data_IF_554787662454
#
_entry.id   IF_554787662454
#
_cell.length_a   1.000
_cell.length_b   1.000
_cell.length_c   1.000
_cell.angle_alpha   90.00
_cell.angle_beta   90.00
_cell.angle_gamma   90.00
#
_symmetry.space_group_name_H-M   'P 1'
#
loop_
_entity.id
_entity.type
_entity.pdbx_description
1 polymer ?
#
# COMPACT_ATOMS: atom_id res chain seq x y z
N UNK A 1 -10.35 11.34 14.72
CA UNK A 1 -9.27 10.72 13.09
C UNK A 1 -8.69 12.23 12.82
N UNK A 2 -7.56 12.11 12.37
CA UNK A 2 -7.51 12.71 12.13
C UNK A 2 -7.29 12.40 10.41
N UNK A 3 -7.31 13.32 9.35
CA UNK A 3 -7.75 13.30 8.09
C UNK A 3 -6.48 13.50 7.31
N UNK A 4 -5.86 12.38 6.67
CA UNK A 4 -4.39 12.64 6.24
C UNK A 4 -4.59 13.11 4.83
N UNK A 5 -5.50 12.13 4.15
CA UNK A 5 -5.70 12.66 2.30
C UNK A 5 -7.26 12.18 2.39
N UNK A 6 -7.86 13.23 1.58
CA UNK A 6 -9.46 13.42 1.04
C UNK A 6 -9.39 13.64 -0.29
N UNK A 7 -9.86 12.50 -1.38
CA UNK A 7 -10.27 12.25 -2.65
C UNK A 7 -11.79 12.81 -2.79
N UNK A 8 -12.18 13.97 -3.13
CA UNK A 8 -13.37 14.63 -3.44
C UNK A 8 -14.11 14.81 -4.76
N UNK A 9 -14.49 13.73 -5.79
CA UNK A 9 -15.59 13.30 -6.49
C UNK A 9 -14.09 13.42 -8.03
N UNK A 10 -13.13 12.53 -7.35
CA UNK A 10 -12.27 12.72 -8.11
C UNK A 10 -12.21 11.56 -8.77
N UNK A 11 -11.59 11.82 -10.23
CA UNK A 11 -11.57 11.09 -11.73
C UNK A 11 -10.51 11.30 -12.25
N UNK A 12 -10.57 10.12 -13.66
CA UNK A 12 -8.85 10.09 -14.14
C UNK A 12 -8.86 9.35 -15.41
N UNK A 13 -8.84 10.13 -16.64
CA UNK A 13 -8.64 9.49 -18.03
C UNK A 13 -7.16 9.73 -18.18
N UNK A 14 -6.81 8.31 -19.13
CA UNK A 14 -5.54 8.30 -19.93
C UNK A 14 -5.20 8.65 -21.18
N UNK A 15 -4.12 9.23 -21.52
CA UNK A 15 -4.85 9.91 -22.43
C UNK A 15 -4.49 9.01 -23.75
N UNK A 16 -4.38 8.34 -24.08
CA UNK A 16 -3.76 7.13 -24.99
C UNK A 16 -5.03 6.99 -26.13
N UNK A 17 -6.28 7.79 -26.02
CA UNK A 17 -6.93 7.40 -26.99
C UNK A 17 -8.37 6.59 -26.55
N UNK A 18 -8.27 6.07 -25.66
CA UNK A 18 -9.71 5.15 -24.91
C UNK A 18 -10.93 6.29 -24.24
N UNK A 19 -11.47 5.89 -24.65
CA UNK A 19 -13.29 6.31 -24.41
C UNK A 19 -13.50 6.67 -22.87
N UNK A 20 -12.67 5.03 -22.13
CA UNK A 20 -13.12 5.03 -20.63
C UNK A 20 -12.38 5.49 -19.31
N UNK A 21 -12.96 6.29 -18.57
CA UNK A 21 -12.09 6.62 -17.76
C UNK A 21 -11.06 5.48 -16.85
N UNK A 22 -10.02 5.59 -16.37
CA UNK A 22 -9.34 4.26 -15.44
C UNK A 22 -10.07 4.53 -14.29
N UNK A 23 -10.07 5.96 -13.87
CA UNK A 23 -11.12 5.95 -12.56
C UNK A 23 -12.55 6.93 -12.74
N UNK A 24 -13.74 6.12 -12.48
CA UNK A 24 -14.66 7.22 -12.55
C UNK A 24 -15.06 7.81 -11.21
N UNK A 25 -15.42 9.08 -11.58
CA UNK A 25 -15.85 9.87 -10.08
C UNK A 25 -15.51 9.15 -8.59
N UNK A 26 -14.97 9.17 -8.08
CA UNK A 26 -15.20 8.78 -6.46
C UNK A 26 -14.93 9.94 -5.40
N UNK A 27 -15.51 9.70 -4.18
CA UNK A 27 -14.74 10.03 -2.84
C UNK A 27 -14.58 9.18 -1.71
N UNK A 28 -13.17 9.35 -0.95
CA UNK A 28 -12.92 8.81 -0.20
C UNK A 28 -11.40 9.36 1.08
N UNK A 29 -12.13 8.85 2.08
CA UNK A 29 -10.98 9.94 3.10
C UNK A 29 -10.12 8.81 3.88
N UNK A 30 -9.02 9.12 3.77
CA UNK A 30 -8.00 8.26 4.76
C UNK A 30 -7.53 9.05 5.83
N UNK A 31 -7.74 8.26 6.92
CA UNK A 31 -7.08 8.68 8.38
C UNK A 31 -5.52 8.28 8.67
N UNK A 32 -4.96 8.95 9.84
CA UNK A 32 -3.77 9.02 10.35
C UNK A 32 -3.55 7.51 11.11
N UNK A 33 -2.28 6.58 10.29
CA UNK A 33 -2.39 5.21 11.08
C UNK A 33 -3.48 4.21 10.93
N UNK A 34 -3.80 4.50 9.84
CA UNK A 34 -4.95 3.11 9.39
C UNK A 34 -3.93 2.36 8.09
N UNK A 35 -4.54 0.74 8.41
CA UNK A 35 -4.29 -0.11 7.51
C UNK A 35 -5.26 -0.53 6.10
N UNK A 36 -4.95 -0.03 5.49
CA UNK A 36 -6.19 0.13 4.06
C UNK A 36 -5.38 -0.94 3.16
N UNK A 37 -6.06 -2.50 3.29
CA UNK A 37 -6.11 -2.55 2.03
C UNK A 37 -6.66 -2.47 0.54
N UNK A 38 -6.46 -2.44 -0.37
CA UNK A 38 -6.94 -1.55 -1.54
C UNK A 38 -7.26 -3.24 -2.73
N UNK A 39 -8.47 -3.73 -2.63
CA UNK A 39 -8.58 -4.75 -3.39
C UNK A 39 -9.25 -4.58 -4.83
N UNK A 40 -9.28 -5.52 -5.97
CA UNK A 40 -9.86 -5.61 -6.90
C UNK A 40 -8.57 -5.97 -7.81
N UNK A 41 -9.06 -6.47 -9.36
CA UNK A 41 -8.42 -7.25 -9.87
C UNK A 41 -7.62 -6.26 -11.24
N UNK A 42 -6.69 -6.82 -11.74
CA UNK A 42 -5.72 -6.33 -12.60
C UNK A 42 -6.55 -5.21 -13.61
N UNK A 43 -5.63 -4.57 -13.52
CA UNK A 43 -6.77 -3.56 -14.59
C UNK A 43 -7.81 -2.49 -13.63
N UNK A 44 -7.94 -2.73 -12.28
CA UNK A 44 -9.27 -2.23 -11.66
C UNK A 44 -9.21 -0.64 -11.44
N UNK A 45 -8.22 -0.38 -11.18
CA UNK A 45 -7.45 1.10 -11.05
C UNK A 45 -6.95 1.54 -9.90
N UNK A 46 -6.38 0.25 -9.69
CA UNK A 46 -5.92 0.63 -8.13
C UNK A 46 -4.26 1.63 -8.15
N UNK A 47 -3.49 1.23 -8.90
CA UNK A 47 -1.92 1.88 -9.41
C UNK A 47 -2.34 3.16 -9.69
N UNK A 48 -3.29 3.23 -10.64
CA UNK A 48 -4.21 4.52 -10.65
C UNK A 48 -4.51 5.50 -9.35
N UNK A 49 -5.21 4.79 -8.39
CA UNK A 49 -5.84 5.59 -7.35
C UNK A 49 -4.11 5.74 -7.05
N UNK A 50 -2.82 4.82 -7.05
CA UNK A 50 -2.20 5.10 -5.85
C UNK A 50 -0.91 6.18 -6.93
N UNK A 51 -0.82 6.66 -7.73
CA UNK A 51 -0.37 7.11 -8.50
C UNK A 51 -1.16 9.10 -8.39
N UNK A 52 -2.46 8.75 -8.05
CA UNK A 52 -3.12 10.06 -7.75
C UNK A 52 -2.91 10.47 -6.33
N UNK A 53 -2.91 9.66 -5.15
CA UNK A 53 -2.33 9.66 -4.04
C UNK A 53 -1.35 9.95 -3.75
N UNK A 54 -0.44 9.49 -4.28
CA UNK A 54 1.07 10.29 -4.51
C UNK A 54 1.34 11.58 -4.97
N UNK A 55 0.87 12.15 -6.12
CA UNK A 55 0.51 13.37 -7.19
C UNK A 55 1.71 13.02 -8.05
N UNK A 56 2.06 12.22 -8.39
CA UNK A 56 2.24 11.68 -9.80
C UNK A 56 0.98 12.03 -11.17
N UNK A 57 0.08 11.75 -11.01
CA UNK A 57 -1.27 11.96 -12.02
C UNK A 57 -1.88 13.23 -11.26
N UNK A 58 -2.95 14.07 -12.32
CA UNK A 58 -3.36 15.12 -11.82
C UNK A 58 -5.01 14.25 -11.66
N UNK A 59 -5.67 14.80 -10.81
CA UNK A 59 -7.19 14.54 -11.16
C UNK A 59 -7.64 14.88 -12.38
N UNK A 60 -8.57 14.61 -13.20
CA UNK A 60 -9.25 15.53 -14.90
C UNK A 60 -10.80 16.11 -13.71
N UNK A 61 -11.14 15.44 -12.87
CA UNK A 61 -12.40 16.04 -12.09
C UNK A 61 -11.74 15.84 -11.08
N UNK A 62 -12.75 16.63 -9.67
CA UNK A 62 -12.54 16.80 -8.61
C UNK A 62 -11.26 17.09 -7.71
N UNK A 63 -11.03 17.03 -6.48
CA UNK A 63 -10.21 17.37 -5.32
C UNK A 63 -9.34 16.60 -4.66
N UNK A 64 -8.00 16.49 -4.60
CA UNK A 64 -7.29 15.65 -3.46
C UNK A 64 -6.62 16.85 -3.20
N UNK A 65 -7.15 16.67 -1.23
CA UNK A 65 -6.60 17.10 -0.23
C UNK A 65 -5.52 16.56 0.80
N UNK A 66 -4.13 17.02 1.06
CA UNK A 66 -3.12 16.38 1.89
C UNK A 66 -3.12 17.76 3.02
N UNK A 67 -4.13 16.55 4.38
CA UNK A 67 -3.78 17.14 5.87
C UNK A 67 -4.40 18.70 5.52
N UNK A 68 -5.90 18.19 4.93
CA UNK A 68 -7.10 19.28 4.98
C UNK A 68 -6.55 20.67 3.53
N UNK A 69 -5.11 20.89 3.15
CA UNK A 69 -4.77 21.35 2.56
C UNK A 69 -4.85 21.30 0.60
N UNK A 70 -5.61 21.81 -0.37
CA UNK A 70 -5.37 21.38 -1.64
C UNK A 70 -4.14 21.14 -2.25
N UNK A 71 -4.34 19.74 -3.23
CA UNK A 71 -3.09 19.36 -3.85
C UNK A 71 -3.13 20.26 -4.80
N UNK A 72 -2.88 21.14 -5.31
CA UNK A 72 -3.02 22.40 -6.11
C UNK A 72 -2.07 21.51 -7.21
N UNK A 73 -1.98 22.48 -8.78
CA UNK A 73 -1.73 21.97 -9.38
C UNK A 73 -0.42 22.85 -9.83
N UNK A 74 0.51 23.14 -8.64
CA UNK A 74 1.79 23.75 -8.86
C UNK A 74 2.88 22.40 -8.21
N UNK A 75 4.06 22.44 -9.24
CA UNK A 75 4.95 21.44 -9.12
C UNK A 75 5.39 21.69 -7.82
N UNK A 76 5.74 22.54 -6.86
CA UNK A 76 6.22 22.96 -5.49
C UNK A 76 5.14 21.63 -4.49
N UNK A 77 3.75 22.30 -4.60
CA UNK A 77 2.73 21.19 -3.90
C UNK A 77 2.90 19.80 -4.20
N UNK A 78 2.84 19.65 -5.26
CA UNK A 78 3.06 17.77 -5.30
C UNK A 78 4.16 17.30 -4.97
N UNK A 79 5.35 18.37 -5.16
CA UNK A 79 6.80 17.88 -4.37
C UNK A 79 6.53 17.80 -2.85
N UNK A 80 6.20 18.70 -2.43
CA UNK A 80 5.52 18.41 -0.80
C UNK A 80 4.76 16.95 -0.58
N UNK A 81 3.88 16.67 -1.29
CA UNK A 81 2.82 15.50 -0.84
C UNK A 81 3.68 14.48 -1.11
N UNK A 82 4.83 13.96 -2.40
CA UNK A 82 5.33 13.27 -2.49
C UNK A 82 6.38 12.56 -1.71
N UNK A 83 6.96 14.03 -1.14
CA UNK A 83 7.72 13.70 0.66
C UNK A 83 7.07 12.95 1.44
N UNK A 84 5.75 13.34 1.40
CA UNK A 84 5.17 12.38 2.76
C UNK A 84 4.27 11.81 2.10
N UNK A 85 3.86 11.24 0.77
CA UNK A 85 2.94 10.23 0.52
C UNK A 85 4.07 8.94 -0.18
N UNK A 86 4.66 8.21 0.15
CA UNK A 86 5.74 7.68 -0.67
C UNK A 86 4.86 6.62 -1.15
N UNK A 87 5.38 6.06 -2.24
CA UNK A 87 5.03 5.13 -3.68
C UNK A 87 6.04 3.81 -3.40
N UNK A 88 5.72 2.33 -3.56
CA UNK A 88 6.76 1.48 -3.59
C UNK A 88 5.68 0.51 -5.05
N UNK A 89 6.47 0.61 -6.04
CA UNK A 89 5.76 -0.16 -7.09
C UNK A 89 5.52 -1.69 -7.28
N UNK A 90 5.29 -2.02 -7.53
CA UNK A 90 4.81 -3.47 -7.63
C UNK A 90 6.26 -4.57 -8.85
N UNK A 91 6.53 -3.61 -9.69
CA UNK A 91 7.84 -4.10 -10.23
C UNK A 91 9.08 -3.13 -9.13
N UNK A 92 9.77 -3.80 -8.51
CA UNK A 92 11.29 -3.11 -7.75
C UNK A 92 11.96 -2.92 -8.99
N UNK A 93 12.41 -3.57 -10.32
CA UNK A 93 13.68 -3.53 -10.89
C UNK A 93 13.10 -1.96 -11.80
N UNK A 94 11.82 -1.28 -11.73
CA UNK A 94 11.89 0.38 -12.65
C UNK A 94 11.61 1.11 -11.82
N UNK A 95 12.14 0.82 -10.03
CA UNK A 95 12.23 1.76 -9.38
C UNK A 95 13.25 1.68 -9.20
N UNK A 96 14.92 0.86 -8.84
CA UNK A 96 15.95 0.79 -8.11
C UNK A 96 17.33 1.28 -9.39
N UNK A 97 17.08 2.16 -9.47
CA UNK A 97 18.31 3.15 -10.39
C UNK A 97 19.89 3.32 -10.06
N UNK A 98 20.27 2.75 -9.12
CA UNK A 98 21.54 3.17 -8.73
C UNK A 98 22.49 2.16 -8.11
N UNK A 99 23.80 2.62 -8.48
CA UNK A 99 24.85 1.26 -9.03
C UNK A 99 25.04 0.48 -7.48
N UNK A 100 24.88 1.05 -5.93
CA UNK A 100 24.95 0.62 -5.08
C UNK A 100 23.39 0.27 -3.99
N UNK A 101 23.09 0.17 -2.97
CA UNK A 101 21.83 -0.41 -2.15
C UNK A 101 22.04 1.07 -1.46
N UNK A 102 23.37 1.49 -1.07
CA UNK A 102 23.00 2.23 -0.20
C UNK A 102 22.80 3.96 -1.21
N UNK A 103 23.43 3.93 -1.96
CA UNK A 103 23.28 4.77 -2.98
C UNK A 103 21.76 5.10 -3.31
N UNK A 104 20.96 4.38 -3.56
CA UNK A 104 19.43 3.88 -3.64
C UNK A 104 18.51 3.91 -2.69
N UNK A 105 18.69 3.83 -1.43
CA UNK A 105 18.25 4.48 -0.07
C UNK A 105 18.63 6.10 -0.16
N UNK A 106 19.80 6.30 -0.39
CA UNK A 106 20.21 7.84 -0.34
C UNK A 106 18.96 8.51 -1.06
N UNK A 107 19.03 8.27 -2.36
CA UNK A 107 18.38 9.38 -3.57
C UNK A 107 17.59 10.27 -2.94
N UNK A 108 16.40 9.61 -2.26
CA UNK A 108 15.28 10.24 -1.77
C UNK A 108 15.62 11.26 -0.84
N UNK A 109 16.70 11.10 0.27
CA UNK A 109 16.76 12.16 1.44
C UNK A 109 18.02 13.41 0.68
N UNK A 110 18.44 12.98 -0.56
CA UNK A 110 19.28 13.71 -1.22
C UNK A 110 18.68 14.47 -1.58
N UNK A 111 17.57 14.13 -2.27
CA UNK A 111 16.67 15.07 -3.24
C UNK A 111 15.96 15.71 -2.58
N UNK A 112 15.21 15.72 -1.40
CA UNK A 112 14.96 16.59 -0.30
C UNK A 112 15.70 17.82 -0.08
N UNK A 113 17.22 17.58 -0.07
CA UNK A 113 18.28 18.93 -0.28
C UNK A 113 18.84 18.74 1.46
N UNK A 114 18.80 17.43 2.25
CA UNK A 114 18.94 17.47 3.40
C UNK A 114 20.08 17.27 3.72
N UNK A 115 20.23 17.93 4.62
CA UNK A 115 22.38 17.92 5.21
C UNK A 115 22.87 16.13 5.09
N UNK A 116 24.35 16.48 4.89
CA UNK A 116 24.99 14.71 4.85
C UNK A 116 24.80 14.12 5.87
N UNK A 117 24.70 14.47 7.01
CA UNK A 117 24.68 13.71 8.27
C UNK A 117 23.37 13.52 8.52
N UNK A 118 21.85 14.05 8.31
CA UNK A 118 21.10 13.56 8.42
C UNK A 118 20.83 12.56 6.86
N UNK A 119 21.18 12.32 5.92
CA UNK A 119 20.88 11.54 5.23
C UNK A 119 21.52 10.22 5.23
N UNK A 120 22.98 10.41 5.72
CA UNK A 120 23.25 9.10 6.66
C UNK A 120 22.57 8.46 7.39
N UNK A 121 22.07 9.19 8.36
CA UNK A 121 21.42 9.03 9.48
C UNK A 121 19.79 8.16 9.20
N UNK A 122 19.95 8.91 8.21
CA UNK A 122 17.85 8.23 7.56
C UNK A 122 18.70 7.13 7.02
N UNK A 123 19.14 6.59 6.22
CA UNK A 123 19.71 5.60 5.34
C UNK A 123 20.29 4.50 5.93
N UNK A 124 20.96 4.78 7.09
CA UNK A 124 21.32 3.80 8.10
C UNK A 124 19.86 3.68 8.81
N UNK A 125 18.77 3.80 9.72
CA UNK A 125 17.72 3.63 10.53
C UNK A 125 17.27 2.60 8.90
N UNK A 126 16.97 3.16 8.31
CA UNK A 126 15.88 2.70 6.94
C UNK A 126 16.45 1.00 6.50
N UNK A 127 17.89 1.38 6.42
CA UNK A 127 18.54 -0.32 6.18
C UNK A 127 18.61 -1.25 7.48
N UNK A 128 18.68 -0.67 8.63
CA UNK A 128 18.58 -1.58 9.59
C UNK A 128 17.13 -2.11 9.81
N UNK A 129 16.28 -1.26 9.25
CA UNK A 129 14.55 -1.47 9.62
C UNK A 129 14.39 -2.42 8.63
N UNK A 130 15.22 -2.52 7.65
CA UNK A 130 14.76 -3.17 6.28
C UNK A 130 16.13 -4.96 5.94
N UNK A 131 17.06 -5.31 6.90
CA UNK A 131 17.96 -5.94 7.85
C UNK A 131 18.67 -5.71 5.92
N UNK A 132 19.06 -4.34 5.73
CA UNK A 132 19.63 -4.64 4.38
C UNK A 132 21.35 -4.27 4.51
N UNK A 133 21.85 -4.35 5.58
CA UNK A 133 23.12 -3.69 5.92
C UNK A 133 24.51 -4.27 5.33
N UNK A 134 23.97 -5.93 5.34
CA UNK A 134 24.80 -6.72 4.86
C UNK A 134 24.89 -6.58 3.04
N UNK A 135 24.08 -5.36 2.80
CA UNK A 135 23.96 -5.35 1.37
C UNK A 135 24.82 -3.88 0.59
N UNK A 136 24.92 -2.92 1.81
CA UNK A 136 25.41 -1.84 1.68
C UNK A 136 26.18 -1.34 0.25
N UNK A 137 26.88 -2.22 -0.68
CA UNK A 137 27.71 -1.43 -1.68
C UNK A 137 27.84 -2.82 -2.30
N UNK A 138 26.24 -3.43 -1.88
CA UNK A 138 26.21 -4.40 -3.28
C UNK A 138 25.23 -3.63 -4.27
N UNK A 139 25.24 -3.91 -5.98
CA UNK A 139 24.21 -3.71 -6.96
C UNK A 139 23.13 -3.68 -6.82
N UNK A 140 21.75 -3.45 -6.78
CA UNK A 140 20.37 -3.84 -6.92
C UNK A 140 20.46 -4.58 -7.94
N UNK A 141 21.07 -4.83 -9.11
CA UNK A 141 20.79 -6.15 -9.98
C UNK A 141 21.24 -7.31 -9.27
N UNK A 142 21.97 -7.40 -8.70
CA UNK A 142 22.67 -8.52 -8.01
C UNK A 142 21.45 -9.17 -6.76
N UNK A 143 20.97 -8.60 -6.29
CA UNK A 143 20.14 -9.06 -5.33
C UNK A 143 18.97 -9.61 -5.58
N UNK A 144 18.25 -10.42 -4.80
CA UNK A 144 17.09 -11.52 -5.52
C UNK A 144 15.92 -10.63 -5.10
N UNK A 145 15.14 -10.96 -5.87
CA UNK A 145 13.31 -10.12 -5.84
C UNK A 145 12.69 -9.34 -4.50
N UNK A 146 13.17 -10.49 -3.52
CA UNK A 146 12.55 -10.16 -2.01
C UNK A 146 13.84 -8.78 -1.44
N UNK A 147 14.81 -9.12 -2.20
CA UNK A 147 15.89 -7.96 -1.74
C UNK A 147 15.41 -6.79 -2.18
N UNK A 148 15.49 -7.12 -3.30
CA UNK A 148 15.33 -5.52 -4.25
C UNK A 148 13.93 -4.78 -3.35
N UNK A 149 12.75 -5.63 -3.30
CA UNK A 149 11.30 -5.39 -2.57
C UNK A 149 11.83 -4.05 -1.63
N UNK A 150 12.62 -5.51 -0.36
CA UNK A 150 12.71 -4.43 0.70
C UNK A 150 14.06 -2.42 0.31
N UNK A 151 14.52 -3.29 -0.24
CA UNK A 151 15.80 -1.90 -1.26
C UNK A 151 14.15 -0.36 -1.37
N UNK A 152 13.44 -0.92 -2.39
CA UNK A 152 12.69 0.06 -2.57
C UNK A 152 11.62 0.57 -1.60
N UNK A 153 11.60 -0.22 -0.51
CA UNK A 153 10.77 0.26 0.86
C UNK A 153 11.69 0.84 1.43
N UNK A 154 12.65 0.57 1.58
CA UNK A 154 13.64 1.67 2.78
C UNK A 154 13.98 2.69 1.83
N UNK A 155 14.45 2.51 0.50
CA UNK A 155 14.53 4.15 0.19
C UNK A 155 13.45 5.29 -0.17
N UNK A 156 11.95 4.73 -0.14
CA UNK A 156 10.81 5.39 0.41
C UNK A 156 11.06 6.29 2.00
N UNK A 157 10.99 4.84 2.85
CA UNK A 157 11.08 4.92 4.36
C UNK A 157 12.67 6.15 4.50
N UNK A 158 13.22 5.89 3.90
CA UNK A 158 14.71 6.94 4.35
C UNK A 158 14.03 8.52 4.01
N UNK A 159 12.90 8.55 3.32
CA UNK A 159 12.01 9.91 2.85
C UNK A 159 11.22 10.53 4.13
N UNK A 160 10.94 9.72 5.40
CA UNK A 160 10.62 9.63 6.23
C UNK A 160 8.82 9.73 6.48
N UNK A 161 7.91 9.09 5.28
CA UNK A 161 6.57 9.72 4.98
C UNK A 161 6.15 9.08 6.16
N UNK A 162 4.53 10.11 5.68
CA UNK A 162 3.55 9.53 6.46
C UNK A 162 2.62 9.08 6.40
N UNK A 163 2.86 8.33 4.88
CA UNK A 163 1.86 7.62 4.48
C UNK A 163 2.79 6.55 3.29
N UNK A 164 2.43 5.66 3.14
CA UNK A 164 3.15 4.48 2.02
C UNK A 164 2.32 4.13 1.98
N UNK A 165 2.34 3.81 -0.02
CA UNK A 165 1.50 3.40 -0.79
C UNK A 165 2.36 2.27 -0.99
N UNK A 166 1.96 0.74 -1.30
CA UNK A 166 2.54 -0.36 -1.95
C UNK A 166 1.62 -1.22 -2.68
N UNK A 167 2.17 -1.02 -4.26
CA UNK A 167 1.72 -1.75 -4.99
C UNK A 167 1.94 -3.33 -4.73
N UNK A 168 1.26 -4.25 -4.75
CA UNK A 168 1.51 -5.81 -4.89
C UNK A 168 2.65 -6.21 -4.27
N UNK A 169 2.83 -5.76 -2.99
CA UNK A 169 3.92 -5.95 -2.34
C UNK A 169 4.31 -7.23 -1.83
N UNK A 170 3.81 -8.26 -1.63
CA UNK A 170 3.82 -9.58 -1.63
C UNK A 170 4.30 -10.26 -2.92
N UNK A 171 4.10 -9.94 -3.84
CA UNK A 171 3.58 -10.63 -4.99
C UNK A 171 5.38 -11.50 -5.50
N UNK A 172 5.27 -12.61 -5.89
CA UNK A 172 6.23 -13.63 -6.28
C UNK A 172 7.27 -13.68 -4.81
N UNK A 173 7.02 -13.23 -3.76
CA UNK A 173 8.04 -13.86 -2.26
C UNK A 173 7.53 -15.00 -1.84
N UNK A 174 8.10 -15.83 -1.55
CA UNK A 174 8.03 -17.47 -0.87
C UNK A 174 7.94 -16.57 0.63
N UNK A 175 7.35 -17.78 0.99
CA UNK A 175 6.67 -17.70 1.99
C UNK A 175 7.24 -16.95 3.82
N UNK A 176 8.50 -17.86 3.33
CA UNK A 176 9.76 -16.71 4.59
C UNK A 176 9.65 -15.09 4.21
N UNK A 177 9.72 -14.81 2.95
CA UNK A 177 9.75 -13.13 2.44
C UNK A 177 8.34 -12.63 2.43
N UNK A 178 7.87 -13.49 2.74
CA UNK A 178 6.14 -12.72 3.00
C UNK A 178 6.01 -12.70 4.36
N UNK A 179 6.14 -13.35 5.60
CA UNK A 179 6.37 -13.64 6.76
C UNK A 179 7.38 -12.10 6.90
N UNK A 180 8.73 -11.81 6.26
CA UNK A 180 9.37 -11.23 6.65
C UNK A 180 9.10 -9.77 6.54
N UNK A 181 8.15 -9.67 4.87
CA UNK A 181 7.29 -8.62 4.78
C UNK A 181 6.27 -7.96 5.89
N UNK A 182 5.39 -9.11 6.15
CA UNK A 182 4.10 -8.55 7.12
C UNK A 182 5.49 -7.89 8.62
N UNK A 183 6.28 -8.60 8.88
CA UNK A 183 6.94 -8.35 10.38
C UNK A 183 7.14 -6.65 9.84
N UNK A 184 7.79 -6.31 8.75
CA UNK A 184 8.06 -5.12 8.46
C UNK A 184 6.81 -3.81 8.57
N UNK A 185 5.98 -4.70 7.78
CA UNK A 185 4.50 -3.73 7.90
C UNK A 185 4.34 -3.34 9.60
N UNK A 186 3.98 -4.15 10.01
CA UNK A 186 3.82 -3.89 11.84
C UNK A 186 4.66 -3.24 12.19
N UNK A 187 6.16 -3.13 12.02
CA UNK A 187 6.78 -2.14 12.48
C UNK A 187 6.56 -0.99 11.94
N UNK A 188 6.40 -0.50 10.46
CA UNK A 188 6.24 0.72 10.09
C UNK A 188 5.27 1.25 10.60
N UNK A 189 3.89 0.30 10.25
CA UNK A 189 2.71 0.99 11.80
C UNK A 189 2.69 1.27 12.51
N UNK A 190 3.21 0.36 13.34
CA UNK A 190 3.51 0.55 15.42
C UNK A 190 4.74 2.13 15.10
N UNK A 191 4.97 2.81 14.47
CA UNK A 191 6.13 3.54 13.60
C UNK A 191 5.50 5.15 13.85
N UNK A 192 4.10 4.72 13.54
CA UNK A 192 2.48 5.47 12.86
C UNK A 192 2.38 5.87 11.74
N UNK A 193 3.05 5.03 10.61
CA UNK A 193 2.93 5.56 9.41
C UNK A 193 1.41 4.87 8.94
N UNK A 194 0.59 5.65 8.15
CA UNK A 194 -0.57 5.36 7.06
C UNK A 194 -0.30 4.17 6.03
N UNK A 195 -0.71 3.07 6.37
CA UNK A 195 0.11 2.08 5.25
C UNK A 195 -1.34 1.97 4.11
N UNK A 196 -1.21 1.75 3.10
CA UNK A 196 -2.14 1.61 2.11
C UNK A 196 -1.57 0.61 1.18
N UNK A 197 -2.27 -0.64 1.01
CA UNK A 197 -1.42 -1.97 0.06
C UNK A 197 -2.30 -2.06 -0.93
N UNK A 198 -2.26 -2.47 -1.80
CA UNK A 198 -2.72 -2.79 -2.83
C UNK A 198 -2.62 -3.90 -3.44
N UNK A 199 -3.66 -5.33 -3.12
CA UNK A 199 -3.24 -6.11 -3.31
C UNK A 199 -4.44 -7.14 -4.21
N UNK A 200 -4.35 -8.42 -4.88
CA UNK A 200 -5.52 -9.25 -4.75
C UNK A 200 -5.79 -10.64 -3.92
N UNK A 201 -4.78 -10.69 -2.91
CA UNK A 201 -4.38 -11.70 -1.70
C UNK A 201 -5.85 -11.16 -0.76
N UNK A 202 -7.08 -11.89 -1.07
CA UNK A 202 -8.22 -11.44 0.24
C UNK A 202 -8.00 -12.41 1.75
N UNK A 203 -7.22 -13.25 1.80
CA UNK A 203 -6.67 -13.76 2.94
C UNK A 203 -5.97 -12.78 3.47
N UNK A 204 -4.75 -11.97 3.05
CA UNK A 204 -3.88 -11.17 3.77
C UNK A 204 -4.67 -9.68 3.86
N UNK A 205 -5.64 -9.27 3.27
CA UNK A 205 -6.75 -7.94 3.30
C UNK A 205 -7.34 -8.34 4.49
N UNK A 206 -8.00 -9.63 4.73
CA UNK A 206 -8.42 -10.22 5.82
C UNK A 206 -8.06 -9.82 7.20
N UNK A 207 -6.78 -10.81 7.27
CA UNK A 207 -6.15 -10.54 8.41
C UNK A 207 -5.29 -9.50 8.98
N UNK A 208 -5.17 -8.96 8.19
CA UNK A 208 -3.85 -7.76 7.99
C UNK A 208 -4.89 -6.40 8.11
N UNK A 209 -5.79 -5.90 7.55
CA UNK A 209 -6.38 -4.44 7.05
C UNK A 209 -7.14 -4.13 8.30
N UNK A 210 -7.32 -2.94 8.89
CA UNK A 210 -8.31 -2.77 9.97
C UNK A 210 -9.76 -1.87 8.49
N UNK A 211 -9.48 -1.71 7.38
CA UNK A 211 -10.34 -1.11 6.37
C UNK A 211 -9.99 -1.76 5.21
N UNK A 212 -11.03 -1.49 4.04
CA UNK A 212 -10.86 -2.46 2.82
C UNK A 212 -11.57 -1.43 1.91
N UNK A 213 -10.86 -0.84 0.53
CA UNK A 213 -11.02 -0.22 -0.31
C UNK A 213 -11.44 -1.35 -1.30
N UNK A 214 -12.52 -1.58 -2.31
CA UNK A 214 -12.80 -2.69 -3.52
C UNK A 214 -12.90 -1.66 -4.60
N UNK A 215 -12.12 -1.86 -5.88
CA UNK A 215 -12.68 -1.34 -6.63
C UNK A 215 -12.50 -2.31 -7.71
N UNK A 216 -13.67 -1.91 -8.78
CA UNK A 216 -13.58 -2.46 -9.36
C UNK A 216 -14.14 -1.72 -11.14
N UNK A 217 -13.57 -2.47 -12.50
CA UNK A 217 -13.53 -1.77 -13.72
C UNK A 217 -13.60 0.95 -13.44
N UNK A 218 -12.39 0.56 -12.36
CA UNK A 218 -12.13 2.27 -12.25
C UNK A 218 -13.17 2.83 -11.30
N UNK A 219 -14.13 2.07 -10.27
CA UNK A 219 -15.14 2.30 -9.49
C UNK A 219 -15.05 2.30 -8.38
N UNK A 220 -15.05 2.87 -7.60
CA UNK A 220 -15.04 2.86 -6.06
C UNK A 220 -16.69 1.88 -5.34
N UNK A 221 -16.37 0.27 -5.38
CA UNK A 221 -17.72 -0.15 -5.14
C UNK A 221 -17.79 -0.01 -3.90
N UNK A 222 -16.77 -0.35 -2.71
CA UNK A 222 -17.19 -0.27 -1.33
C UNK A 222 -16.04 0.10 -0.63
N UNK A 223 -15.76 0.96 0.68
CA UNK A 223 -15.53 1.26 1.32
C UNK A 223 -15.74 0.69 2.70
N UNK A 224 -15.32 -0.12 3.45
CA UNK A 224 -15.48 -0.85 4.72
C UNK A 224 -15.03 -1.41 5.43
N UNK A 225 -14.95 -1.95 6.56
CA UNK A 225 -14.44 -2.91 7.18
C UNK A 225 -14.35 -4.32 6.57
N UNK A 226 -13.19 -4.68 6.93
CA UNK A 226 -13.29 -6.46 6.07
C UNK A 226 -14.33 -7.22 6.20
N UNK A 227 -14.84 -6.81 7.76
CA UNK A 227 -16.00 -7.96 7.66
C UNK A 227 -17.47 -7.71 7.27
N UNK A 228 -17.07 -6.06 7.04
CA UNK A 228 -18.48 -6.20 5.66
C UNK A 228 -18.58 -6.09 4.40
N UNK A 229 -17.33 -6.50 3.90
CA UNK A 229 -16.72 -6.58 2.59
C UNK A 229 -16.96 -8.11 2.59
N UNK A 230 -16.65 -8.52 3.37
CA UNK A 230 -16.58 -9.98 2.77
C UNK A 230 -18.01 -11.06 3.21
N UNK A 231 -18.55 -10.41 4.15
CA UNK A 231 -20.09 -10.50 4.09
C UNK A 231 -21.01 -10.05 3.31
N UNK A 232 -20.83 -9.47 2.46
CA UNK A 232 -21.36 -9.30 1.05
C UNK A 232 -20.58 -9.82 0.00
N UNK A 233 -21.45 -11.33 -0.42
CA UNK A 233 -21.14 -11.99 -1.24
C UNK A 233 -21.92 -11.51 -2.54
N UNK A 234 -22.59 -10.54 -2.65
CA UNK A 234 -23.07 -10.11 -3.98
C UNK A 234 -21.81 -9.21 -4.27
N UNK A 235 -20.89 -8.09 -3.58
CA UNK A 235 -19.81 -7.62 -3.90
C UNK A 235 -18.92 -8.69 -4.26
N UNK A 236 -18.47 -9.60 -3.52
CA UNK A 236 -17.83 -10.23 -3.57
C UNK A 236 -17.72 -11.07 -5.16
N UNK A 237 -19.21 -11.53 -5.65
CA UNK A 237 -18.98 -12.51 -6.94
C UNK A 237 -19.11 -11.73 -7.77
N UNK A 238 -19.69 -9.56 -7.69
CA UNK A 238 -19.72 -8.83 -8.56
C UNK A 238 -18.17 -8.50 -9.15
N UNK A 239 -18.06 -8.04 -7.90
CA UNK A 239 -15.94 -7.98 -8.23
C UNK A 239 -15.28 -9.08 -8.55
N UNK A 240 -15.57 -9.91 -8.88
CA UNK A 240 -14.51 -11.16 -8.94
C UNK A 240 -14.48 -12.15 -7.75
N UNK A 241 -13.90 -11.28 -6.56
CA UNK A 241 -13.27 -11.17 -5.60
C UNK A 241 -13.77 -13.16 -4.96
N UNK A 242 -12.27 -13.23 -4.06
CA UNK A 242 -12.21 -14.83 -3.52
C UNK A 242 -13.32 -14.39 -1.75
N UNK A 243 -13.86 -15.51 -1.03
CA UNK A 243 -14.00 -15.06 0.19
C UNK A 243 -13.00 -15.41 1.06
N UNK A 244 -11.89 -14.86 1.99
CA UNK A 244 -10.71 -15.56 2.98
C UNK A 244 -11.02 -16.49 3.34
N UNK A 245 -9.83 -17.88 3.30
CA UNK A 245 -9.85 -18.86 3.90
C UNK A 245 -10.40 -18.87 5.42
N UNK A 246 -9.83 -18.12 6.27
CA UNK A 246 -10.62 -18.17 7.50
C UNK A 246 -12.02 -17.69 7.68
N UNK A 247 -12.42 -16.73 6.70
CA UNK A 247 -14.18 -16.45 6.58
C UNK A 247 -14.82 -17.75 6.25
N UNK A 248 -14.41 -18.37 5.17
CA UNK A 248 -14.94 -19.91 4.74
C UNK A 248 -15.36 -20.92 5.90
N UNK A 249 -13.62 -20.99 6.57
CA UNK A 249 -14.11 -22.12 7.72
C UNK A 249 -14.97 -21.75 8.52
N UNK A 250 -15.01 -20.67 9.25
CA UNK A 250 -15.82 -19.94 9.58
C UNK A 250 -16.99 -19.98 9.87
N UNK A 251 -17.70 -19.70 8.62
CA UNK A 251 -19.06 -19.81 8.30
C UNK A 251 -19.24 -21.33 8.32
N UNK A 252 -18.82 -22.07 7.81
CA UNK A 252 -18.60 -23.84 8.15
C UNK A 252 -18.92 -24.18 9.24
N UNK A 253 -17.99 -23.59 9.81
CA UNK A 253 -18.38 -23.64 11.32
C UNK A 253 -19.71 -23.37 12.25
N UNK A 254 -19.83 -22.33 11.59
CA UNK A 254 -20.81 -21.28 12.08
C UNK A 254 -20.93 -20.76 13.35
N UNK A 255 -19.38 -20.07 13.17
CA UNK A 255 -18.62 -19.46 14.40
C UNK A 255 -17.99 -17.73 13.45
N UNK A 256 -17.79 -17.22 14.42
CA UNK A 256 -17.55 -15.47 13.89
C UNK A 256 -16.06 -15.79 13.62
N UNK A 257 -15.58 -15.55 12.37
CA UNK A 257 -14.64 -15.65 11.91
C UNK A 257 -13.68 -14.85 12.29
N UNK A 258 -12.42 -15.58 12.54
CA UNK A 258 -11.62 -14.97 13.52
C UNK A 258 -10.41 -13.99 12.37
N UNK A 259 -9.43 -13.40 13.24
CA UNK A 259 -7.95 -12.75 12.01
C UNK A 259 -7.33 -13.61 11.85
N UNK A 260 -6.90 -14.15 12.62
CA UNK A 260 -5.74 -15.55 12.58
C UNK A 260 -6.57 -16.85 12.99
N UNK A 261 -5.91 -17.56 12.18
CA UNK A 261 -6.21 -19.21 12.43
C UNK A 261 -6.03 -19.97 13.70
N UNK A 262 -4.98 -19.49 14.82
CA UNK A 262 -5.31 -19.31 16.18
C UNK A 262 -6.45 -18.68 17.19
N UNK A 263 -6.98 -17.77 16.24
CA UNK A 263 -8.33 -17.55 16.57
C UNK A 263 -9.33 -18.66 17.02
N UNK A 264 -9.75 -19.47 15.80
CA UNK A 264 -10.32 -20.81 16.12
C UNK A 264 -9.78 -21.56 17.18
N UNK A 265 -9.10 -21.17 18.16
CA UNK A 265 -8.69 -22.16 20.05
C UNK A 265 -9.92 -20.96 20.56
N UNK A 266 -10.17 -19.74 20.54
CA UNK A 266 -11.34 -19.90 21.28
C UNK A 266 -12.96 -20.27 21.20
N UNK A 267 -13.03 -21.24 19.93
CA UNK A 267 -14.30 -21.67 19.83
C UNK A 267 -13.95 -23.21 20.26
N UNK A 268 -14.30 -23.49 21.54
CA UNK A 268 -15.00 -25.03 21.82
C UNK A 268 -15.62 -25.87 20.58
N UNK A 269 -15.09 -26.44 19.49
CA UNK A 269 -15.54 -27.92 19.13
C UNK A 269 -16.25 -28.56 20.38
N UNK A 270 -17.54 -28.09 20.56
CA UNK A 270 -18.69 -29.17 21.05
C UNK A 270 -18.44 -30.55 20.07
N UNK A 271 -17.86 -31.47 20.87
CA UNK A 271 -17.19 -32.84 20.43
C UNK A 271 -18.37 -33.75 19.80
N UNK A 272 -18.83 -34.09 19.14
CA UNK A 272 -19.62 -35.47 18.85
C UNK A 272 -19.37 -36.36 19.50
#
# INVERSE_FOLDING_TARGET
MNEILCFDEVSYRYDTGGEQDALYPFSVRLYKGEKIAVLGHNGAGKSTFFLLANGVLRPQTGEIRFLGEPVGLKEKQRRKLRQQVGLVFQDPDVQLLAGTVEEEISFGPMNLGLPREEVQRRVQTAMESLQLLSYRTRGPQYLSGGEKRRVAIAGVLAMEPNVMLLDEPASNLDPAGQALLNQILEDLHKKGITLLIATHDVDFAWQWADRVLVFREGRLEKDAAPADVFADEALIKRCGLESPMLWKVARALQVPAPRSPEGFAAYKVEGR
#
